data_IF_338570695741
#
_entry.id   IF_338570695741
#
_cell.length_a   1.000
_cell.length_b   1.000
_cell.length_c   1.000
_cell.angle_alpha   90.00
_cell.angle_beta   90.00
_cell.angle_gamma   90.00
#
_symmetry.space_group_name_H-M   'P 1'
#
loop_
_entity.id
_entity.type
_entity.pdbx_description
1 polymer ?
#
# COMPACT_ATOMS: atom_id res chain seq x y z
N UNK A 1 -53.88 30.18 59.89
CA UNK A 1 -52.35 29.45 60.12
C UNK A 1 -52.44 28.97 58.64
N UNK A 2 -51.44 29.54 58.29
CA UNK A 2 -50.89 29.24 57.04
C UNK A 2 -49.62 28.13 56.71
N UNK A 3 -50.02 27.16 57.03
CA UNK A 3 -48.89 25.86 56.39
C UNK A 3 -48.30 26.00 55.84
N UNK A 4 -47.25 26.80 55.44
CA UNK A 4 -46.13 26.73 54.49
C UNK A 4 -45.60 25.08 53.44
N UNK A 5 -46.13 24.46 53.08
CA UNK A 5 -45.73 23.58 52.52
C UNK A 5 -44.54 23.63 51.24
N UNK A 6 -43.38 23.95 51.72
CA UNK A 6 -42.40 23.81 50.63
C UNK A 6 -42.30 22.57 50.23
N UNK A 7 -42.83 22.53 49.00
CA UNK A 7 -42.42 21.36 48.15
C UNK A 7 -41.36 21.45 47.37
N UNK A 8 -40.15 21.00 48.13
CA UNK A 8 -38.62 20.42 47.98
C UNK A 8 -38.35 19.52 46.24
N UNK A 9 -39.07 20.41 45.15
CA UNK A 9 -38.85 19.67 44.00
C UNK A 9 -37.18 19.84 44.23
N UNK A 10 -37.02 18.23 43.90
CA UNK A 10 -35.97 17.46 43.43
C UNK A 10 -35.70 18.04 41.99
N UNK A 11 -35.09 18.94 41.14
CA UNK A 11 -34.57 19.12 40.02
C UNK A 11 -33.30 17.75 40.00
N UNK A 12 -33.77 17.00 39.59
CA UNK A 12 -32.53 15.47 39.03
C UNK A 12 -32.44 16.67 37.82
N UNK A 13 -30.73 17.06 38.34
CA UNK A 13 -30.15 17.55 36.80
C UNK A 13 -29.94 15.86 36.04
N UNK A 14 -30.82 15.87 35.31
CA UNK A 14 -29.82 14.57 34.39
C UNK A 14 -28.58 15.39 33.26
N UNK A 15 -27.85 14.88 33.75
CA UNK A 15 -26.08 15.06 33.11
C UNK A 15 -26.28 14.15 32.04
N UNK A 16 -27.12 14.45 30.84
CA UNK A 16 -27.43 13.81 29.56
C UNK A 16 -25.47 13.97 29.20
N UNK A 17 -24.90 12.82 29.76
CA UNK A 17 -23.31 13.20 28.81
C UNK A 17 -23.77 12.57 27.53
N UNK A 18 -23.65 13.89 26.70
CA UNK A 18 -23.58 13.87 25.04
C UNK A 18 -22.03 12.63 25.22
N UNK A 19 -22.33 12.37 24.85
CA UNK A 19 -21.09 11.17 24.17
C UNK A 19 -21.20 11.56 22.88
N UNK A 20 -20.70 12.37 22.58
CA UNK A 20 -20.09 12.91 21.09
C UNK A 20 -19.27 12.06 20.35
N UNK A 21 -19.80 10.94 19.58
CA UNK A 21 -19.46 9.59 19.08
C UNK A 21 -18.62 10.73 17.77
N UNK A 22 -16.94 11.25 17.76
CA UNK A 22 -16.44 11.71 16.79
C UNK A 22 -16.05 9.95 16.16
N UNK A 23 -16.93 10.07 15.40
CA UNK A 23 -16.37 9.15 14.12
C UNK A 23 -15.42 10.05 13.39
N UNK A 24 -14.52 9.52 13.71
CA UNK A 24 -13.37 9.50 13.26
C UNK A 24 -13.10 9.36 11.57
N UNK A 25 -13.72 10.12 11.21
CA UNK A 25 -13.34 9.66 9.42
C UNK A 25 -12.58 9.54 9.00
N UNK A 26 -12.03 8.41 9.08
CA UNK A 26 -10.37 7.92 8.81
C UNK A 26 -10.39 8.09 6.80
N UNK A 27 -9.63 9.75 7.10
CA UNK A 27 -9.31 9.53 5.72
C UNK A 27 -8.16 8.90 4.94
N UNK A 28 -8.74 7.90 4.65
CA UNK A 28 -8.05 7.05 3.46
C UNK A 28 -7.78 7.57 2.25
N UNK A 29 -6.66 7.32 1.90
CA UNK A 29 -6.21 7.17 0.34
C UNK A 29 -5.18 5.83 0.00
N UNK A 30 -5.75 5.83 -1.72
CA UNK A 30 -4.93 4.53 -2.63
C UNK A 30 -3.74 5.11 -2.96
N UNK A 31 -2.43 4.31 -3.13
CA UNK A 31 -1.29 4.39 -4.46
C UNK A 31 -1.04 2.65 -4.74
N UNK A 32 -1.13 2.86 -6.10
CA UNK A 32 -0.36 1.58 -6.48
C UNK A 32 0.81 1.54 -7.04
N UNK A 33 1.53 1.00 -6.66
CA UNK A 33 2.81 0.46 -7.53
C UNK A 33 3.17 -0.99 -7.96
N UNK A 34 4.03 -1.43 -8.60
CA UNK A 34 4.62 -2.88 -9.06
C UNK A 34 5.85 -2.53 -8.61
N UNK A 35 6.85 -3.72 -7.54
CA UNK A 35 8.04 -3.52 -7.12
C UNK A 35 8.41 -4.94 -7.47
N UNK A 36 8.03 -6.10 -8.54
CA UNK A 36 8.42 -7.21 -8.78
C UNK A 36 7.67 -8.05 -8.03
N UNK A 37 8.08 -8.84 -7.42
CA UNK A 37 7.17 -10.24 -6.28
C UNK A 37 6.15 -9.17 -5.18
N UNK A 38 4.85 -9.02 -5.88
CA UNK A 38 4.03 -9.12 -4.58
C UNK A 38 4.21 -8.95 -2.85
N UNK A 39 4.54 -10.28 -2.86
CA UNK A 39 4.82 -10.62 -1.54
C UNK A 39 5.84 -9.48 -0.34
N UNK A 40 6.91 -9.30 -1.30
CA UNK A 40 8.03 -7.97 -0.72
C UNK A 40 7.55 -6.63 -0.92
N UNK A 41 6.76 -6.54 -2.24
CA UNK A 41 6.17 -5.08 -2.19
C UNK A 41 5.13 -4.78 -0.55
N UNK A 42 4.66 -5.78 -0.48
CA UNK A 42 3.49 -5.73 0.79
C UNK A 42 4.11 -5.72 2.15
N UNK A 43 5.08 -7.03 2.37
CA UNK A 43 6.31 -6.81 3.29
C UNK A 43 6.78 -5.80 3.77
N UNK A 44 7.45 -4.79 2.74
CA UNK A 44 8.33 -3.75 3.20
C UNK A 44 7.42 -2.45 2.89
N UNK A 45 6.23 -2.36 2.41
CA UNK A 45 5.25 -1.44 3.01
C UNK A 45 4.48 -1.32 3.95
N UNK A 46 3.60 -2.60 4.40
CA UNK A 46 3.00 -2.42 5.16
C UNK A 46 3.63 -2.05 6.36
N UNK A 47 4.75 -2.24 6.88
CA UNK A 47 5.56 -1.51 8.04
C UNK A 47 5.66 0.09 8.23
N UNK A 48 5.03 0.16 7.05
CA UNK A 48 5.17 2.16 7.49
C UNK A 48 4.54 2.41 8.23
N UNK A 49 4.61 3.26 9.29
CA UNK A 49 3.27 4.40 10.01
C UNK A 49 2.61 5.21 9.33
N UNK A 50 1.17 5.21 8.97
CA UNK A 50 0.36 5.62 8.21
C UNK A 50 0.24 4.93 7.16
N UNK A 51 0.26 3.15 7.07
CA UNK A 51 -0.12 2.95 6.02
C UNK A 51 -1.29 1.75 6.61
N UNK A 52 -2.40 1.69 6.42
CA UNK A 52 -3.49 1.16 6.94
C UNK A 52 -3.53 -0.36 6.55
N UNK A 53 -3.50 -0.69 5.30
CA UNK A 53 -3.04 -1.98 4.50
C UNK A 53 -2.29 -2.07 3.11
N UNK A 54 -1.98 -3.08 2.93
CA UNK A 54 -1.25 -3.35 1.81
C UNK A 54 -2.11 -4.53 0.85
N UNK A 55 -2.90 -4.33 -0.21
CA UNK A 55 -2.95 -5.47 -0.61
C UNK A 55 -2.59 -5.79 -2.06
N UNK A 56 -1.63 -7.44 -2.01
CA UNK A 56 -1.29 -7.91 -3.22
C UNK A 56 -2.23 -7.78 -4.26
N UNK A 57 -1.76 -8.05 -5.49
CA UNK A 57 -2.75 -8.47 -6.47
C UNK A 57 -1.95 -8.01 -7.97
N UNK A 58 -2.88 -7.74 -9.19
CA UNK A 58 -2.36 -7.32 -10.61
C UNK A 58 -3.38 -6.49 -11.01
N UNK A 59 -2.30 -5.53 -11.95
CA UNK A 59 -2.75 -4.59 -12.63
C UNK A 59 -1.93 -4.55 -13.89
N UNK A 60 -2.08 -3.24 -14.83
CA UNK A 60 -1.91 -2.65 -15.89
C UNK A 60 -1.42 -3.88 -17.32
N UNK A 61 -2.64 -4.67 -16.95
CA UNK A 61 -2.40 -5.63 -18.28
C UNK A 61 -4.11 -5.24 -18.60
N UNK A 62 -4.23 -6.27 -20.08
CA UNK A 62 -5.45 -6.49 -20.60
C UNK A 62 -5.80 -7.91 -20.64
N UNK A 63 -5.59 -9.16 -19.92
CA UNK A 63 -6.25 -10.21 -19.54
C UNK A 63 -7.47 -9.76 -18.58
N UNK A 64 -8.55 -10.51 -18.70
CA UNK A 64 -9.74 -10.48 -18.24
C UNK A 64 -9.49 -11.44 -16.56
N UNK A 65 -9.68 -10.98 -15.74
CA UNK A 65 -9.79 -11.18 -14.13
C UNK A 65 -8.72 -12.71 -14.30
N UNK A 66 -7.12 -12.00 -13.93
CA UNK A 66 -5.92 -12.74 -13.68
C UNK A 66 -5.79 -13.32 -12.24
N UNK A 67 -5.26 -14.20 -12.34
CA UNK A 67 -5.27 -15.29 -11.68
C UNK A 67 -3.46 -15.68 -11.35
N UNK A 68 -3.37 -16.16 -10.20
CA UNK A 68 -1.97 -16.86 -9.62
C UNK A 68 -1.88 -18.14 -9.73
N UNK A 69 -1.55 -18.20 -11.12
CA UNK A 69 -1.27 -19.74 -11.78
C UNK A 69 -0.47 -19.58 -13.49
N UNK A 70 0.84 -19.99 -13.23
CA UNK A 70 1.29 -19.81 -15.00
C UNK A 70 1.07 -19.11 -16.01
N UNK A 71 0.95 -18.59 -16.50
CA UNK A 71 0.32 -18.14 -17.72
C UNK A 71 -0.87 -17.83 -17.76
N UNK A 72 -2.02 -17.91 -16.25
CA UNK A 72 -3.40 -17.30 -15.86
C UNK A 72 -3.33 -15.48 -15.56
N UNK A 73 -1.78 -14.91 -15.14
CA UNK A 73 -1.75 -13.54 -15.35
C UNK A 73 -1.83 -12.74 -16.06
N UNK A 74 -1.35 -13.24 -17.52
CA UNK A 74 -1.63 -12.84 -18.86
C UNK A 74 -0.21 -11.51 -18.93
N UNK A 75 -0.61 -10.69 -19.06
CA UNK A 75 0.17 -9.29 -19.61
C UNK A 75 0.31 -8.59 -17.82
N UNK A 76 -0.30 -9.00 -16.84
CA UNK A 76 -0.85 -7.78 -15.43
C UNK A 76 1.22 -8.20 -15.44
N UNK A 77 1.31 -7.11 -14.58
CA UNK A 77 2.29 -6.94 -13.45
C UNK A 77 1.74 -7.25 -11.96
N UNK A 78 2.35 -7.88 -11.20
CA UNK A 78 2.61 -8.15 -10.18
C UNK A 78 2.26 -6.68 -9.14
N UNK A 79 1.28 -6.47 -8.04
CA UNK A 79 1.68 -4.63 -8.12
C UNK A 79 0.71 -5.12 -6.39
N UNK A 80 0.89 -3.62 -5.47
CA UNK A 80 0.35 -3.46 -4.10
C UNK A 80 -0.43 -2.52 -4.06
N UNK A 81 -1.82 -2.39 -3.69
CA UNK A 81 -2.13 -1.47 -3.68
C UNK A 81 -2.08 -1.54 -2.15
N UNK A 82 -1.98 0.17 -1.75
CA UNK A 82 -1.72 0.80 -0.58
C UNK A 82 -2.64 1.62 -0.31
N UNK A 83 -3.33 1.15 0.90
CA UNK A 83 -4.92 2.17 1.84
C UNK A 83 -3.36 2.82 2.59
N UNK A 84 -3.37 3.92 2.85
CA UNK A 84 -2.58 4.74 3.96
C UNK A 84 -3.58 6.11 4.32
N UNK A 85 -3.21 6.28 5.51
CA UNK A 85 -3.76 7.93 5.65
C UNK A 85 -3.09 8.98 5.31
N UNK A 86 -3.13 9.90 4.88
CA UNK A 86 -2.85 11.11 4.30
C UNK A 86 -2.30 12.26 5.64
N UNK A 87 -3.27 12.16 6.56
CA UNK A 87 -2.54 12.71 7.76
C UNK A 87 -1.00 12.11 8.49
N UNK A 88 -1.18 11.22 8.38
CA UNK A 88 -0.11 10.28 8.97
C UNK A 88 1.34 10.41 7.85
N UNK A 89 1.03 9.94 6.71
CA UNK A 89 2.12 9.39 5.71
C UNK A 89 1.66 10.44 4.63
N UNK A 90 2.33 11.00 3.90
CA UNK A 90 2.15 11.47 2.70
C UNK A 90 2.46 10.55 1.57
N UNK A 91 2.23 10.73 0.75
CA UNK A 91 2.35 10.35 -0.82
C UNK A 91 3.28 10.25 -1.04
N UNK A 92 4.57 11.52 -1.32
CA UNK A 92 5.99 11.86 -1.25
C UNK A 92 6.10 10.70 -0.70
N UNK A 93 6.46 10.34 0.58
CA UNK A 93 7.20 9.51 1.74
C UNK A 93 7.06 8.04 1.22
N UNK A 94 5.64 7.88 0.38
CA UNK A 94 5.33 6.27 0.08
C UNK A 94 6.25 6.04 -1.32
N UNK A 95 6.14 7.13 -2.56
CA UNK A 95 6.68 7.25 -3.53
C UNK A 95 8.66 6.94 -3.08
N UNK A 96 8.80 7.85 -2.39
CA UNK A 96 10.30 7.93 -2.10
C UNK A 96 10.49 6.24 -1.84
N UNK A 97 9.52 5.86 -0.44
CA UNK A 97 10.10 4.31 0.07
C UNK A 97 9.99 3.07 -1.26
N UNK A 98 9.30 3.88 -2.38
CA UNK A 98 9.25 2.59 -3.37
C UNK A 98 10.43 2.75 -4.11
N UNK A 99 11.08 4.19 -4.46
CA UNK A 99 12.04 4.05 -4.95
C UNK A 99 13.29 3.41 -4.15
N UNK A 100 13.21 3.30 -2.92
CA UNK A 100 14.05 3.05 -2.05
C UNK A 100 14.18 1.21 -1.55
N UNK A 101 13.20 0.70 -2.53
CA UNK A 101 12.75 -0.89 -2.08
C UNK A 101 12.55 -1.58 -3.54
N UNK A 102 12.52 -1.20 -4.59
CA UNK A 102 13.04 -1.54 -6.06
C UNK A 102 14.37 -0.84 -6.91
N UNK A 103 14.57 -2.26 -7.69
CA UNK A 103 15.90 -1.54 -8.35
C UNK A 103 15.06 -1.04 -9.64
N UNK A 104 15.26 0.33 -9.05
CA UNK A 104 15.19 1.39 -10.15
C UNK A 104 15.77 1.47 -11.59
N UNK A 105 16.66 0.81 -11.88
CA UNK A 105 17.69 0.60 -12.87
C UNK A 105 17.35 -0.51 -13.93
N UNK A 106 16.79 -1.25 -13.16
CA UNK A 106 15.69 -2.43 -14.18
C UNK A 106 14.27 -2.96 -14.14
N UNK A 107 13.75 -2.32 -15.54
CA UNK A 107 12.67 -2.29 -15.86
C UNK A 107 11.88 -4.05 -16.54
N UNK A 108 12.72 -4.62 -16.32
CA UNK A 108 12.69 -6.32 -16.72
C UNK A 108 12.21 -6.92 -16.30
N UNK A 109 12.40 -6.93 -14.91
CA UNK A 109 12.17 -7.34 -13.39
C UNK A 109 12.89 -6.63 -12.84
N UNK A 110 12.79 -8.18 -11.47
CA UNK A 110 13.23 -7.78 -10.44
C UNK A 110 14.33 -8.36 -9.91
N UNK A 111 15.15 -8.11 -9.31
CA UNK A 111 16.07 -9.15 -8.60
C UNK A 111 16.47 -10.40 -9.37
N UNK A 112 15.75 -11.47 -8.68
CA UNK A 112 15.77 -12.95 -9.39
C UNK A 112 14.21 -12.89 -10.11
N UNK A 113 13.36 -12.71 -10.21
CA UNK A 113 12.15 -12.48 -10.87
C UNK A 113 12.37 -11.81 -11.91
N UNK A 114 11.91 -12.26 -13.40
CA UNK A 114 12.20 -11.41 -14.11
C UNK A 114 11.09 -12.22 -15.35
N UNK A 115 10.95 -10.57 -16.27
CA UNK A 115 9.82 -10.67 -17.40
C UNK A 115 8.54 -9.65 -16.72
N UNK A 116 7.42 -9.28 -17.85
CA UNK A 116 6.41 -8.27 -17.46
C UNK A 116 5.78 -8.41 -16.07
N UNK A 117 5.59 -9.54 -15.74
CA UNK A 117 5.03 -9.65 -14.29
C UNK A 117 5.24 -9.65 -13.36
N UNK A 118 7.10 -9.17 -13.26
CA UNK A 118 8.04 -8.94 -11.96
C UNK A 118 8.68 -7.26 -12.39
N UNK A 119 8.02 -6.64 -13.44
CA UNK A 119 8.96 -5.43 -14.10
C UNK A 119 7.96 -4.30 -13.25
N UNK A 120 8.70 -2.79 -12.62
CA UNK A 120 8.34 -1.92 -11.83
C UNK A 120 7.62 -1.35 -12.88
N UNK A 121 6.74 -0.54 -11.81
CA UNK A 121 6.47 0.44 -12.62
C UNK A 121 5.56 1.43 -11.47
N UNK A 122 5.10 2.70 -11.40
CA UNK A 122 4.30 3.47 -10.36
C UNK A 122 3.42 4.08 -11.35
N UNK A 123 1.78 3.97 -10.79
CA UNK A 123 0.91 3.93 -11.60
C UNK A 123 0.21 6.04 -10.30
N UNK A 124 -0.48 6.66 -11.32
CA UNK A 124 -0.67 8.07 -10.99
C UNK A 124 -2.01 8.03 -11.32
N UNK A 125 -3.27 8.46 -10.76
CA UNK A 125 -4.12 9.16 -10.46
C UNK A 125 -4.32 10.59 -11.60
N UNK A 126 -3.52 11.47 -11.38
CA UNK A 126 -4.12 12.56 -12.06
C UNK A 126 -2.37 13.27 -12.39
N UNK A 127 -2.70 14.21 -12.71
CA UNK A 127 -1.45 15.15 -13.39
C UNK A 127 -0.73 15.61 -12.49
N UNK A 128 -1.10 16.04 -10.88
CA UNK A 128 -0.15 16.40 -10.11
C UNK A 128 0.72 15.17 -9.21
N UNK A 129 0.02 13.75 -9.25
CA UNK A 129 0.73 12.61 -9.18
C UNK A 129 1.88 12.22 -10.00
N UNK A 130 1.22 12.29 -11.39
CA UNK A 130 2.39 11.90 -12.13
C UNK A 130 3.35 13.09 -12.06
N UNK A 131 3.52 14.19 -11.82
CA UNK A 131 4.89 15.36 -11.97
C UNK A 131 5.22 15.31 -10.56
N UNK A 132 3.91 14.72 -9.52
CA UNK A 132 5.28 14.23 -8.22
C UNK A 132 5.70 12.95 -8.36
N UNK A 133 5.63 12.12 -8.83
CA UNK A 133 6.43 11.01 -9.21
C UNK A 133 7.73 11.16 -9.74
N UNK A 134 7.43 11.72 -11.38
CA UNK A 134 8.36 12.17 -12.19
C UNK A 134 9.56 13.07 -11.49
N UNK A 135 9.55 14.17 -10.07
CA UNK A 135 9.61 14.83 -9.78
C UNK A 135 10.95 14.13 -8.58
N UNK A 136 10.35 12.74 -7.93
CA UNK A 136 10.73 12.33 -7.24
C UNK A 136 11.81 11.23 -7.72
N UNK A 137 11.53 10.55 -8.72
CA UNK A 137 12.29 9.63 -9.14
C UNK A 137 13.87 9.73 -9.92
N UNK A 138 14.51 8.76 -8.98
CA UNK A 138 16.13 9.30 -9.56
C UNK A 138 16.50 9.24 -10.92
N UNK A 139 17.49 10.13 -10.93
CA UNK A 139 18.09 10.31 -12.57
C UNK A 139 18.33 9.49 -13.17
N UNK A 140 18.54 8.21 -12.79
CA UNK A 140 18.87 6.73 -13.87
C UNK A 140 17.64 6.07 -13.69
N UNK A 141 16.92 6.74 -13.19
CA UNK A 141 15.26 5.28 -13.30
C UNK A 141 14.87 5.02 -14.68
N UNK A 142 14.33 3.74 -14.98
CA UNK A 142 14.09 3.40 -16.02
C UNK A 142 12.73 3.26 -16.14
N UNK A 143 12.13 3.29 -14.65
CA UNK A 143 10.71 2.73 -13.91
C UNK A 143 9.50 3.37 -14.74
N UNK A 144 8.72 2.76 -15.49
CA UNK A 144 7.44 3.39 -16.06
C UNK A 144 6.94 4.00 -15.14
N UNK A 145 6.57 5.35 -15.56
CA UNK A 145 5.06 6.22 -14.72
C UNK A 145 3.93 5.93 -15.41
N UNK A 146 2.74 5.02 -15.32
CA UNK A 146 1.33 5.02 -16.01
C UNK A 146 0.70 5.20 -15.53
N UNK A 147 -0.32 5.71 -16.24
CA UNK A 147 -2.04 5.86 -15.73
C UNK A 147 -2.76 4.64 -15.02
N UNK A 148 -3.17 4.87 -13.30
CA UNK A 148 -3.74 4.23 -12.73
C UNK A 148 -4.57 3.02 -13.64
N UNK A 149 -4.71 1.63 -13.47
CA UNK A 149 -6.25 0.91 -14.08
C UNK A 149 -6.19 0.00 -13.02
N UNK A 150 -7.45 -0.73 -13.36
CA UNK A 150 -8.13 -1.79 -13.04
C UNK A 150 -7.02 -2.48 -11.91
N UNK A 151 -6.99 -2.28 -10.61
CA UNK A 151 -6.61 -3.61 -9.60
C UNK A 151 -7.29 -4.62 -9.70
N UNK A 152 -6.65 -6.07 -9.26
CA UNK A 152 -7.41 -7.62 -9.15
C UNK A 152 -6.36 -8.39 -8.29
N UNK A 153 -6.93 -8.10 -6.89
CA UNK A 153 -6.62 -8.82 -5.48
C UNK A 153 -6.27 -9.93 -6.10
N UNK A 154 -5.15 -10.41 -5.63
CA UNK A 154 -5.03 -11.86 -5.64
C UNK A 154 -5.52 -12.46 -4.24
N UNK A 155 -5.38 -14.22 -4.37
CA UNK A 155 -6.50 -14.85 -3.31
C UNK A 155 -5.63 -14.71 -1.77
N UNK A 156 -6.16 -14.94 -0.99
CA UNK A 156 -6.09 -14.92 0.17
C UNK A 156 -4.67 -15.74 1.00
N UNK A 157 -4.63 -16.53 0.38
CA UNK A 157 -3.65 -17.48 0.69
C UNK A 157 -2.29 -16.63 0.41
N UNK A 158 -2.12 -15.85 -0.63
CA UNK A 158 -1.03 -14.92 -1.33
C UNK A 158 -1.00 -13.33 -0.21
N UNK A 159 -2.01 -12.78 0.42
CA UNK A 159 -2.12 -11.66 1.54
C UNK A 159 -1.41 -12.05 2.58
N UNK A 160 -0.40 -11.05 3.31
CA UNK A 160 0.16 -11.20 3.81
C UNK A 160 1.30 -12.59 4.03
N UNK A 161 1.66 -12.61 3.06
CA UNK A 161 2.51 -13.79 3.07
C UNK A 161 3.82 -14.00 4.08
N UNK A 162 4.57 -13.34 4.01
CA UNK A 162 5.37 -12.83 4.35
C UNK A 162 5.34 -13.10 6.15
N UNK A 163 4.13 -12.64 6.35
CA UNK A 163 3.29 -13.56 8.05
C UNK A 163 2.98 -15.04 7.98
N UNK A 164 1.86 -15.16 6.97
CA UNK A 164 1.55 -16.66 7.41
C UNK A 164 2.54 -17.94 6.55
N UNK A 165 3.81 -17.05 6.35
CA UNK A 165 5.40 -18.25 5.91
C UNK A 165 6.24 -17.47 6.02
N UNK A 166 6.67 -17.24 7.09
CA UNK A 166 7.89 -16.90 7.24
C UNK A 166 9.00 -17.42 6.78
N UNK A 167 9.06 -18.70 6.75
CA UNK A 167 10.32 -19.33 6.96
C UNK A 167 10.45 -19.55 5.06
N UNK A 168 9.40 -19.69 4.26
CA UNK A 168 9.17 -19.47 3.01
C UNK A 168 9.53 -18.02 2.89
N UNK A 169 9.49 -17.21 2.76
CA UNK A 169 9.16 -15.76 2.58
C UNK A 169 11.02 -15.46 2.81
N UNK A 170 11.46 -15.62 3.63
CA UNK A 170 12.99 -15.51 4.34
C UNK A 170 13.79 -16.44 3.25
N UNK A 171 13.54 -17.40 3.03
CA UNK A 171 14.34 -18.09 2.12
C UNK A 171 14.20 -17.35 1.12
N UNK A 172 13.33 -17.35 0.68
CA UNK A 172 13.01 -16.79 -1.08
C UNK A 172 13.56 -15.38 -1.12
N UNK A 173 13.45 -14.04 -0.20
CA UNK A 173 13.84 -12.99 -0.35
C UNK A 173 15.30 -13.11 -0.61
N UNK A 174 16.09 -13.46 0.72
CA UNK A 174 17.49 -13.84 0.51
C UNK A 174 18.20 -14.81 -0.61
N UNK A 175 17.47 -15.69 -0.87
CA UNK A 175 18.04 -16.35 -2.23
C UNK A 175 18.18 -15.89 -3.34
N UNK A 176 16.88 -14.53 -3.69
CA UNK A 176 16.51 -13.65 -4.44
C UNK A 176 17.83 -12.32 -4.45
N UNK A 177 18.63 -12.36 -3.75
CA UNK A 177 19.44 -11.23 -3.47
C UNK A 177 18.90 -9.89 -3.48
N UNK A 178 17.63 -9.84 -3.09
CA UNK A 178 16.85 -8.32 -2.87
C UNK A 178 17.33 -7.54 -1.78
N UNK A 179 17.67 -7.28 -1.28
CA UNK A 179 18.18 -7.01 0.26
C UNK A 179 19.65 -6.61 -0.09
N UNK A 180 20.24 -7.23 -0.49
CA UNK A 180 22.27 -6.81 -1.03
C UNK A 180 22.09 -5.95 -2.39
N UNK A 181 21.44 -5.75 -2.97
CA UNK A 181 20.88 -4.86 -3.86
C UNK A 181 20.68 -3.91 -3.69
N UNK A 182 19.55 -4.00 -2.70
CA UNK A 182 19.20 -2.01 -2.57
C UNK A 182 20.20 -1.57 -1.48
N UNK A 183 20.90 -2.34 -0.80
CA UNK A 183 22.20 -1.65 -0.27
C UNK A 183 23.05 -0.99 -1.13
N UNK A 184 23.29 -1.65 -2.21
CA UNK A 184 24.10 -1.09 -3.33
C UNK A 184 23.59 0.46 -3.79
N UNK A 185 22.24 0.23 -3.95
CA UNK A 185 21.27 1.39 -4.74
C UNK A 185 21.29 2.18 -3.75
N UNK A 186 21.01 2.20 -2.66
CA UNK A 186 20.91 3.28 -1.05
C UNK A 186 22.31 3.67 -0.72
N UNK A 187 23.27 3.15 -1.17
CA UNK A 187 24.60 4.22 -0.73
C UNK A 187 24.46 5.56 -1.61
#
# INVERSE_FOLDING_TARGET
YLYNMFLKAKIKIFSVLLIIFQSSFSFSDTFIYSGGCFWCTEADTEKLPGVISVISGFTSGTTPNPKYYPGEWGDHREAALVNFNPNLISLDTLIKHVFKTIDYEDNEGQFCDRGRSYSPAIYYKNDYEKNLISSLAPKSSVVPIEPETKFFPVREEHQDYYLKNPFQYNFYRYRCGRDFRLDELNK
#
